data_IF_800277612788
#
_entry.id   IF_800277612788
#
_cell.length_a   1.000
_cell.length_b   1.000
_cell.length_c   1.000
_cell.angle_alpha   90.00
_cell.angle_beta   90.00
_cell.angle_gamma   90.00
#
_symmetry.space_group_name_H-M   'P 1'
#
loop_
_entity.id
_entity.type
_entity.pdbx_description
1 polymer ?
#
# COMPACT_ATOMS: atom_id res chain seq x y z
N UNK A 1 -7.05 18.81 1.10
CA UNK A 1 -7.74 17.85 1.81
C UNK A 1 -8.48 18.63 3.13
N UNK A 2 -9.63 17.78 3.46
CA UNK A 2 -10.41 18.78 4.87
C UNK A 2 -9.96 17.84 5.72
N UNK A 3 -9.80 17.86 6.89
CA UNK A 3 -10.03 17.20 7.97
C UNK A 3 -11.24 18.16 8.93
N UNK A 4 -12.57 17.95 9.10
CA UNK A 4 -13.44 18.00 9.23
C UNK A 4 -14.35 17.41 10.07
N UNK A 5 -15.49 17.66 11.41
CA UNK A 5 -16.37 16.98 11.85
C UNK A 5 -17.72 16.94 10.64
N UNK A 6 -18.21 16.01 10.68
CA UNK A 6 -19.17 15.66 9.92
C UNK A 6 -20.27 14.43 10.73
N UNK A 7 -21.75 15.50 10.25
CA UNK A 7 -22.83 14.40 10.89
C UNK A 7 -23.63 15.10 11.40
N UNK A 8 -24.89 14.84 12.12
CA UNK A 8 -25.87 15.63 13.02
C UNK A 8 -25.05 16.00 14.22
N UNK A 9 -26.63 16.58 14.63
CA UNK A 9 -26.23 17.10 16.07
C UNK A 9 -26.06 16.03 17.19
N UNK A 10 -26.88 15.15 16.59
CA UNK A 10 -27.13 14.04 17.56
C UNK A 10 -26.01 12.59 17.60
N UNK A 11 -25.33 13.09 16.43
CA UNK A 11 -24.32 11.99 16.02
C UNK A 11 -23.20 12.76 14.75
N UNK A 12 -21.85 12.84 15.48
CA UNK A 12 -20.83 13.52 14.61
C UNK A 12 -19.52 12.76 14.64
N UNK A 13 -18.87 12.60 13.77
CA UNK A 13 -17.41 12.18 14.08
C UNK A 13 -16.62 13.12 13.08
N UNK A 14 -14.82 12.96 13.58
CA UNK A 14 -14.04 13.32 12.31
C UNK A 14 -13.99 12.43 10.90
N UNK A 15 -14.28 13.38 9.99
CA UNK A 15 -13.87 12.76 8.50
C UNK A 15 -12.36 13.32 8.06
N UNK A 16 -12.00 12.37 7.22
CA UNK A 16 -11.17 12.82 5.94
C UNK A 16 -11.59 12.52 4.46
N UNK A 17 -11.33 13.70 4.05
CA UNK A 17 -11.90 14.01 2.74
C UNK A 17 -11.14 14.69 1.88
N UNK A 18 -11.21 13.67 0.82
CA UNK A 18 -9.85 14.49 -0.39
C UNK A 18 -9.55 13.41 -0.81
N UNK A 19 -9.05 13.56 -2.39
CA UNK A 19 -9.06 12.57 -3.60
C UNK A 19 -7.50 11.66 -2.79
N UNK A 20 -6.97 11.61 -2.26
CA UNK A 20 -5.66 10.63 -1.62
C UNK A 20 -6.58 9.64 -0.87
N UNK A 21 -7.37 10.10 0.02
CA UNK A 21 -8.49 9.45 0.75
C UNK A 21 -8.93 8.18 -0.28
N UNK A 22 -9.76 8.65 -1.28
CA UNK A 22 -10.33 8.23 -1.82
C UNK A 22 -9.59 7.24 -3.17
N UNK A 23 -8.32 7.90 -3.20
CA UNK A 23 -7.30 6.89 -4.38
C UNK A 23 -6.35 5.76 -3.21
N UNK A 24 -6.04 6.14 -2.16
CA UNK A 24 -5.36 5.12 -1.09
C UNK A 24 -7.09 3.73 -1.18
N UNK A 25 -8.37 4.08 -0.72
CA UNK A 25 -8.95 3.73 -0.68
C UNK A 25 -9.50 2.66 -1.72
N UNK A 26 -9.26 2.86 -2.97
CA UNK A 26 -9.54 2.39 -4.72
C UNK A 26 -8.03 1.78 -4.92
N UNK A 27 -7.21 1.88 -4.21
CA UNK A 27 -6.21 1.60 -4.16
C UNK A 27 -5.70 0.77 -3.56
N UNK A 28 -5.86 0.19 -2.43
CA UNK A 28 -6.41 -1.55 -1.57
C UNK A 28 -7.04 -2.20 -2.10
N UNK A 29 -8.34 -1.80 -2.44
CA UNK A 29 -9.18 -2.61 -3.49
C UNK A 29 -8.34 -3.30 -5.07
N UNK A 30 -7.57 -2.44 -5.94
CA UNK A 30 -7.10 -2.93 -6.77
C UNK A 30 -5.98 -3.83 -6.40
N UNK A 31 -5.04 -3.74 -5.26
CA UNK A 31 -4.14 -4.77 -5.38
C UNK A 31 -4.49 -5.75 -4.96
N UNK A 32 -5.91 -5.94 -4.65
CA UNK A 32 -6.27 -7.46 -4.62
C UNK A 32 -6.06 -8.54 -3.88
N UNK A 33 -4.46 -8.65 -3.12
CA UNK A 33 -3.52 -9.31 -2.15
C UNK A 33 -3.22 -8.31 -1.43
N UNK A 34 -3.74 -9.15 0.28
CA UNK A 34 -3.45 -8.60 1.40
C UNK A 34 -1.86 -8.44 1.84
N UNK A 35 -1.47 -9.41 1.13
CA UNK A 35 0.41 -9.04 1.33
C UNK A 35 1.06 -8.36 0.45
N UNK A 36 0.43 -7.54 -0.09
CA UNK A 36 1.24 -6.53 -1.19
C UNK A 36 0.82 -5.11 -0.07
N UNK A 37 1.77 -4.76 -0.27
CA UNK A 37 2.08 -2.40 0.11
C UNK A 37 1.77 -2.34 -1.48
N UNK A 38 0.68 -1.43 -1.62
CA UNK A 38 0.91 -0.79 -3.01
C UNK A 38 0.66 1.11 -2.52
N UNK A 39 1.82 1.84 -3.01
CA UNK A 39 1.27 2.98 -2.74
C UNK A 39 1.53 4.16 -4.39
N UNK A 40 1.03 4.70 -4.64
CA UNK A 40 0.95 6.14 -5.57
C UNK A 40 2.45 6.22 -6.03
N UNK A 41 2.73 6.53 -7.43
CA UNK A 41 3.83 7.65 -7.41
C UNK A 41 4.42 8.75 -6.46
N UNK A 42 3.20 9.34 -6.53
CA UNK A 42 3.86 10.79 -5.25
C UNK A 42 4.36 10.17 -3.77
N UNK A 43 3.57 9.22 -3.24
CA UNK A 43 3.57 8.54 -2.21
C UNK A 43 4.89 7.79 -2.23
N UNK A 44 5.44 7.34 -3.00
CA UNK A 44 6.77 6.97 -3.31
C UNK A 44 7.78 7.96 -3.18
N UNK A 45 7.54 8.59 -3.63
CA UNK A 45 8.51 9.96 -3.85
C UNK A 45 8.81 10.68 -2.95
N UNK A 46 8.21 10.81 -1.78
CA UNK A 46 7.72 11.17 -0.60
C UNK A 46 9.00 10.42 0.06
N UNK A 47 8.75 8.88 0.56
CA UNK A 47 9.14 8.29 1.06
C UNK A 47 10.68 8.48 1.00
N UNK A 48 10.72 8.29 -0.54
CA UNK A 48 12.36 7.73 -1.20
C UNK A 48 12.98 9.16 -0.82
N UNK A 49 12.55 10.53 -0.53
CA UNK A 49 13.42 11.59 0.05
C UNK A 49 13.33 11.44 1.68
N UNK A 50 13.41 10.30 2.13
CA UNK A 50 13.43 9.77 4.17
C UNK A 50 14.57 8.87 4.03
N UNK A 51 15.12 8.31 3.01
CA UNK A 51 15.94 7.39 3.45
C UNK A 51 15.08 5.89 3.22
N UNK A 52 13.61 5.83 3.96
CA UNK A 52 13.34 4.48 4.20
C UNK A 52 13.07 3.34 3.50
N UNK A 53 12.90 3.96 1.77
CA UNK A 53 12.55 3.39 0.41
C UNK A 53 14.10 2.20 0.82
N UNK A 54 15.11 1.89 1.12
CA UNK A 54 16.42 1.75 0.26
C UNK A 54 16.45 0.34 1.14
N UNK A 55 15.96 -0.30 2.16
CA UNK A 55 15.99 -1.22 3.06
C UNK A 55 14.54 -1.98 2.25
N UNK A 56 13.66 -1.90 1.18
CA UNK A 56 12.55 -2.10 0.91
C UNK A 56 12.45 -2.71 -0.67
N UNK A 57 12.56 -4.02 -0.97
CA UNK A 57 11.98 -4.65 -2.94
C UNK A 57 11.34 -3.46 -3.05
N UNK A 58 11.14 -2.71 -3.79
CA UNK A 58 9.71 -2.31 -4.32
C UNK A 58 10.02 -3.01 -6.07
N UNK A 59 8.43 -3.26 -6.66
CA UNK A 59 8.13 -3.26 -7.86
C UNK A 59 8.80 -2.18 -8.45
N UNK A 60 8.67 -2.78 -10.10
CA UNK A 60 9.49 -1.95 -11.17
C UNK A 60 8.08 -0.89 -11.36
N UNK A 61 7.75 -0.23 -11.51
CA UNK A 61 6.63 1.34 -11.95
C UNK A 61 5.44 0.38 -12.72
N UNK A 62 4.34 0.57 -12.25
CA UNK A 62 3.15 -0.14 -12.85
C UNK A 62 1.99 1.07 -13.26
N UNK A 63 1.23 0.91 -14.31
CA UNK A 63 0.78 1.62 -14.51
C UNK A 63 -1.20 0.99 -13.77
N UNK A 64 -2.11 1.37 -13.09
CA UNK A 64 -3.02 1.00 -12.80
C UNK A 64 -4.42 2.06 -12.65
N UNK A 65 -5.22 1.27 -12.98
CA UNK A 65 -6.58 2.68 -13.11
C UNK A 65 -7.05 2.76 -11.49
N UNK A 66 -7.38 3.40 -11.05
CA UNK A 66 -7.57 4.07 -9.23
C UNK A 66 -8.78 4.54 -9.74
N UNK A 67 -10.25 4.53 -9.88
CA UNK A 67 -10.79 5.24 -9.64
C UNK A 67 -11.41 6.12 -11.14
N UNK A 68 -11.48 5.35 -12.27
CA UNK A 68 -11.43 5.72 -13.54
C UNK A 68 -9.91 6.83 -13.56
N UNK A 69 -8.89 7.00 -13.10
CA UNK A 69 -7.76 7.60 -13.29
C UNK A 69 -6.91 6.71 -13.30
N UNK A 70 -6.47 6.31 -14.74
CA UNK A 70 -4.85 5.70 -14.48
C UNK A 70 -3.71 6.60 -13.50
N UNK A 71 -2.74 5.58 -12.55
CA UNK A 71 -1.81 5.99 -12.21
C UNK A 71 -0.64 5.55 -12.05
N UNK A 72 0.51 5.72 -11.93
CA UNK A 72 1.43 5.20 -11.42
C UNK A 72 1.89 4.28 -10.05
N UNK A 73 1.81 3.04 -9.95
CA UNK A 73 2.26 2.69 -8.53
C UNK A 73 3.08 1.81 -8.44
N UNK A 74 3.39 2.00 -6.69
CA UNK A 74 4.74 0.66 -6.97
C UNK A 74 3.85 0.06 -5.92
N UNK A 75 4.63 -1.13 -5.36
CA UNK A 75 3.76 -2.15 -4.54
C UNK A 75 5.54 -2.96 -3.91
N UNK A 76 5.45 -3.78 -3.02
CA UNK A 76 6.17 -4.46 -2.07
C UNK A 76 5.28 -5.45 -1.92
N UNK A 77 5.73 -6.19 -1.38
CA UNK A 77 5.28 -7.10 -0.35
C UNK A 77 6.37 -8.66 0.54
N UNK A 78 5.64 -8.76 1.38
CA UNK A 78 6.24 -10.02 2.21
C UNK A 78 6.84 -11.53 1.15
N UNK A 79 7.95 -11.55 0.53
CA UNK A 79 8.25 -12.79 0.44
C UNK A 79 8.91 -13.21 1.41
N UNK A 80 7.96 -14.60 1.77
CA UNK A 80 8.64 -15.45 2.88
C UNK A 80 9.82 -15.78 2.56
N UNK A 81 10.48 -16.63 3.61
CA UNK A 81 12.03 -16.64 3.62
C UNK A 81 12.13 -18.36 2.68
N UNK A 82 12.94 -18.85 1.97
CA UNK A 82 12.99 -20.41 0.93
C UNK A 82 12.65 -20.95 2.21
N UNK A 83 11.67 -21.85 2.26
CA UNK A 83 12.18 -22.96 3.49
C UNK A 83 13.58 -23.55 3.81
N UNK A 84 14.03 -23.72 4.51
CA UNK A 84 15.20 -24.34 4.74
C UNK A 84 14.55 -25.50 4.53
N UNK A 85 15.99 -26.04 3.60
CA UNK A 85 15.88 -27.52 3.09
C UNK A 85 15.55 -28.38 4.95
N UNK A 86 14.59 -29.52 5.06
CA UNK A 86 15.01 -30.05 6.23
C UNK A 86 16.13 -31.03 5.83
N UNK A 87 16.46 -30.94 6.67
CA UNK A 87 17.79 -32.11 6.94
C UNK A 87 17.39 -33.60 7.70
N UNK A 88 16.43 -34.20 6.83
CA UNK A 88 16.23 -35.79 7.23
C UNK A 88 17.59 -36.13 7.41
N UNK A 89 17.28 -36.30 8.72
CA UNK A 89 18.70 -36.86 9.54
C UNK A 89 18.58 -38.26 9.09
N UNK A 90 18.91 -38.99 8.39
CA UNK A 90 18.95 -40.88 8.01
C UNK A 90 19.45 -40.94 9.19
N UNK A 91 18.96 -41.11 10.65
CA UNK A 91 19.66 -42.49 11.05
C UNK A 91 20.36 -43.46 10.70
N UNK A 92 21.39 -44.12 11.30
CA UNK A 92 22.11 -45.24 11.35
C UNK A 92 21.60 -45.86 12.64
#
# INVERSE_FOLDING_TARGET
MLITRVGTRDFSDIAWVGRCVNSSAKLCKAARSPELIAVTHEAYERLDGTDILHDVEWSQAASLEIGGVSRTVFSTGFVAPPAQPTTERSGI
#
